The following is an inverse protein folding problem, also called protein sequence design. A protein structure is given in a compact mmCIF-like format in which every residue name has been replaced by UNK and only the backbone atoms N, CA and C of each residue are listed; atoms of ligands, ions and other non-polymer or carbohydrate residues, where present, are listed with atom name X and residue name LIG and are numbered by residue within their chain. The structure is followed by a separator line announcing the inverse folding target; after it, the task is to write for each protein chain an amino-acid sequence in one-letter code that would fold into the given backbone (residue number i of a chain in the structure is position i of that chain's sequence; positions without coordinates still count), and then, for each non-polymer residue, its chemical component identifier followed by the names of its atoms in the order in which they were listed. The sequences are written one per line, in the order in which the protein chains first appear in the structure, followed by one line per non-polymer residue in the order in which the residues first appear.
data_IF_872466222993
#
_entry.id   IF_872466222993
#
_cell.length_a   1.000
_cell.length_b   1.000
_cell.length_c   1.000
_cell.angle_alpha   90.00
_cell.angle_beta   90.00
_cell.angle_gamma   90.00
#
_symmetry.space_group_name_H-M   'P 1'
#
loop_
_entity.id
_entity.type
_entity.pdbx_description
1 polymer ?
#
# COMPACT_ATOMS: atom_id res chain seq x y z
N UNK A 1 26.24 5.72 3.35
CA UNK A 1 24.70 5.91 4.53
C UNK A 1 24.42 4.79 5.14
N UNK A 2 24.75 4.83 6.70
CA UNK A 2 23.72 3.44 7.28
C UNK A 2 22.52 4.14 7.37
N UNK A 3 21.27 3.08 7.60
CA UNK A 3 20.19 3.22 7.61
C UNK A 3 19.77 2.86 9.24
N UNK A 4 18.67 3.72 9.43
CA UNK A 4 18.43 3.40 10.89
C UNK A 4 16.89 3.10 10.59
N UNK A 5 16.96 1.79 11.01
CA UNK A 5 15.48 1.17 11.16
C UNK A 5 14.81 1.52 12.44
N UNK A 6 13.11 2.25 12.24
CA UNK A 6 12.34 2.17 13.02
C UNK A 6 11.43 1.59 13.70
N UNK A 7 11.76 0.94 14.67
CA UNK A 7 10.27 -0.35 14.86
C UNK A 7 9.23 0.32 15.28
N UNK A 8 9.21 1.78 15.59
CA UNK A 8 7.79 2.09 16.53
C UNK A 8 7.01 2.61 14.92
N UNK A 9 7.78 3.43 14.26
CA UNK A 9 7.32 3.92 12.69
C UNK A 9 6.55 2.56 11.93
N UNK A 10 7.27 1.51 12.06
CA UNK A 10 6.86 0.16 11.40
C UNK A 10 5.29 -0.12 11.70
N UNK A 11 5.51 -0.40 13.11
CA UNK A 11 4.01 -0.71 13.65
C UNK A 11 3.29 0.03 13.83
N UNK A 12 3.29 1.65 13.50
CA UNK A 12 2.46 2.60 13.36
C UNK A 12 1.95 2.19 11.40
N UNK A 13 2.58 1.53 10.94
CA UNK A 13 2.18 1.61 9.67
C UNK A 13 1.75 0.04 9.24
N UNK A 14 2.06 -0.80 10.42
CA UNK A 14 1.31 -2.23 10.28
C UNK A 14 -0.25 -1.73 10.55
N UNK A 15 -0.58 -1.12 11.74
CA UNK A 15 -1.16 -0.54 12.08
C UNK A 15 -2.71 0.08 11.40
N UNK A 16 -1.80 0.94 10.34
CA UNK A 16 -2.63 1.52 9.51
C UNK A 16 -3.27 0.74 8.07
N UNK A 17 -2.43 -0.38 7.67
CA UNK A 17 -2.81 -1.28 7.07
C UNK A 17 -3.62 -2.59 7.32
N UNK A 18 -3.22 -2.94 8.75
CA UNK A 18 -4.49 -4.12 9.48
C UNK A 18 -6.27 -3.33 10.04
N UNK A 19 -5.80 -1.71 10.05
CA UNK A 19 -7.18 -1.02 10.41
C UNK A 19 -7.73 -0.58 8.64
N UNK A 20 -7.35 -0.12 8.03
CA UNK A 20 -7.75 0.04 6.76
C UNK A 20 -8.17 1.40 6.82
N UNK A 21 -7.13 1.86 7.60
CA UNK A 21 -7.38 3.66 7.92
C UNK A 21 -6.20 4.38 6.49
N UNK A 22 -6.67 5.06 6.12
CA UNK A 22 -6.21 6.13 4.75
C UNK A 22 -5.60 5.63 3.82
N UNK A 23 -6.51 4.25 3.77
CA UNK A 23 -5.86 3.72 2.25
C UNK A 23 -5.97 4.53 1.23
N UNK A 24 -5.30 4.30 0.23
CA UNK A 24 -5.32 5.29 -1.15
C UNK A 24 -5.69 4.54 -2.44
N UNK A 25 -5.35 3.00 -2.42
CA UNK A 25 -5.54 1.73 -3.39
C UNK A 25 -6.49 0.70 -2.55
N UNK A 26 -7.38 0.06 -3.43
CA UNK A 26 -7.41 -1.39 -3.11
C UNK A 26 -7.27 -2.44 -4.32
N UNK A 27 -6.20 -3.36 -4.11
CA UNK A 27 -5.54 -4.23 -5.05
C UNK A 27 -7.13 -5.82 -5.29
N UNK A 28 -7.39 -5.98 -6.43
CA UNK A 28 -8.68 -6.56 -6.38
C UNK A 28 -7.25 -7.94 -6.91
N UNK A 29 -7.64 -9.27 -5.93
CA UNK A 29 -6.53 -10.17 -6.25
C UNK A 29 -7.48 -11.66 -6.26
N UNK A 30 -6.86 -12.46 -7.63
CA UNK A 30 -7.80 -13.45 -7.67
C UNK A 30 -8.87 -13.36 -9.14
N UNK A 31 -9.06 -14.54 -8.93
CA UNK A 31 -10.62 -14.67 -10.53
C UNK A 31 -11.66 -14.74 -9.60
N UNK A 32 -13.28 -14.58 -10.42
CA UNK A 32 -14.27 -14.60 -10.32
C UNK A 32 -14.80 -16.39 -9.80
N UNK A 33 -14.90 -16.71 -9.03
CA UNK A 33 -16.00 -16.26 -8.12
C UNK A 33 -14.96 -15.69 -6.33
N UNK A 34 -13.94 -16.06 -6.78
CA UNK A 34 -13.05 -15.95 -5.46
C UNK A 34 -11.70 -15.07 -5.57
N UNK A 35 -12.33 -13.76 -5.81
CA UNK A 35 -11.93 -12.12 -5.65
C UNK A 35 -11.81 -11.50 -4.24
N UNK A 36 -10.49 -11.32 -3.68
CA UNK A 36 -10.06 -10.69 -2.45
C UNK A 36 -9.65 -9.31 -2.97
N UNK A 37 -10.12 -8.69 -1.92
CA UNK A 37 -9.77 -6.82 -1.83
C UNK A 37 -9.46 -6.63 -0.75
N UNK A 38 -7.88 -6.21 -1.14
CA UNK A 38 -6.36 -5.83 -0.03
C UNK A 38 -6.40 -3.98 -0.26
N UNK A 39 -6.67 -3.52 1.20
CA UNK A 39 -7.02 -2.23 1.01
C UNK A 39 -5.63 -1.64 1.57
N UNK A 40 -4.64 -0.69 0.81
CA UNK A 40 -3.39 -0.69 1.13
C UNK A 40 -3.15 0.88 0.23
N UNK A 41 -1.24 1.05 1.04
CA UNK A 41 -1.73 2.29 1.14
C UNK A 41 -0.70 2.58 -0.53
N UNK A 42 -0.69 3.74 -1.66
CA UNK A 42 0.08 3.40 -2.25
C UNK A 42 1.80 3.92 -2.25
N UNK A 43 1.69 4.91 -1.21
CA UNK A 43 3.14 5.44 -0.89
C UNK A 43 4.33 4.38 -0.31
N UNK A 44 3.56 3.50 0.55
CA UNK A 44 4.36 2.02 0.75
C UNK A 44 4.71 1.12 -0.28
N UNK A 45 3.57 0.91 -1.18
CA UNK A 45 4.20 0.26 -2.39
C UNK A 45 4.99 0.65 -3.32
N UNK A 46 4.51 1.92 -3.83
CA UNK A 46 5.82 2.36 -4.46
C UNK A 46 7.23 2.84 -3.70
N UNK A 47 7.34 2.26 -2.66
CA UNK A 47 8.61 2.50 -1.88
C UNK A 47 8.90 1.26 -2.12
N UNK A 48 8.09 0.21 -1.94
CA UNK A 48 8.88 -1.44 -1.72
C UNK A 48 8.94 -1.90 -2.90
N UNK A 49 8.22 -0.99 -4.25
CA UNK A 49 8.26 -2.23 -5.46
C UNK A 49 8.29 -1.12 -6.90
N UNK A 50 9.35 -1.20 -7.59
CA UNK A 50 9.42 -0.74 -9.05
C UNK A 50 8.30 -0.59 -9.78
N UNK A 51 7.50 -1.85 -9.85
CA UNK A 51 5.77 -1.89 -10.87
C UNK A 51 5.20 -1.12 -10.27
N UNK A 52 4.38 -0.91 -8.71
CA UNK A 52 3.51 0.55 -8.48
C UNK A 52 4.45 1.52 -8.18
N UNK A 53 5.66 2.14 -7.81
CA UNK A 53 6.08 3.11 -8.61
C UNK A 53 5.58 3.33 -9.79
N UNK A 54 6.01 2.62 -11.11
CA UNK A 54 5.66 3.19 -12.94
C UNK A 54 4.08 3.13 -12.39
N UNK A 55 3.34 1.93 -12.07
CA UNK A 55 2.19 1.99 -12.42
C UNK A 55 0.81 2.69 -11.71
N UNK A 56 1.19 2.81 -10.37
CA UNK A 56 0.33 3.29 -10.09
C UNK A 56 0.12 4.98 -10.20
N UNK A 57 -1.01 5.35 -10.65
CA UNK A 57 -1.03 6.19 -11.53
C UNK A 57 -2.15 7.19 -10.60
N UNK A 58 -1.60 8.50 -9.77
CA UNK A 58 -2.17 9.37 -8.87
C UNK A 58 -3.66 9.00 -9.65
N UNK A 59 -4.85 9.63 -8.93
CA UNK A 59 -6.45 9.76 -9.44
C UNK A 59 -6.25 11.39 -9.87
N UNK A 60 -6.80 11.02 -10.85
CA UNK A 60 -7.09 12.32 -11.60
C UNK A 60 -8.53 12.91 -10.90
N UNK A 61 -7.50 13.95 -9.83
CA UNK A 61 -9.44 14.50 -9.39
C UNK A 61 -10.12 15.25 -10.72
N UNK A 62 -11.17 14.69 -11.15
CA UNK A 62 -11.85 15.65 -12.48
C UNK A 62 -12.66 16.72 -11.84
#
# INVERSE_FOLDING_TARGET
MESKFWPELMKDLEHLFENKENYDVIIQAGEEPNVQEIYAHSIILCCHSNYFRSNLKEKEDG
#
